data_IF_138649377764
#
_entry.id   IF_138649377764
#
_cell.length_a   1.000
_cell.length_b   1.000
_cell.length_c   1.000
_cell.angle_alpha   90.00
_cell.angle_beta   90.00
_cell.angle_gamma   90.00
#
_symmetry.space_group_name_H-M   'P 1'
#
loop_
_entity.id
_entity.type
_entity.pdbx_description
1 polymer ?
#
# COMPACT_ATOMS: atom_id res chain seq x y z
N UNK A 1 5.16 1.84 17.37
CA UNK A 1 3.94 1.54 17.04
C UNK A 1 3.87 2.15 15.43
N UNK A 2 3.70 1.14 14.28
CA UNK A 2 3.28 1.18 13.26
C UNK A 2 2.42 2.03 12.57
N UNK A 3 2.11 3.42 12.41
CA UNK A 3 1.05 4.37 12.27
C UNK A 3 1.72 5.11 11.06
N UNK A 4 1.19 4.45 9.54
CA UNK A 4 0.87 5.23 8.49
C UNK A 4 0.31 4.13 7.53
N UNK A 5 -0.23 2.86 7.30
CA UNK A 5 -0.75 2.53 6.32
C UNK A 5 -2.34 3.73 6.19
N UNK A 6 -2.04 4.54 5.06
CA UNK A 6 -3.34 5.45 5.42
C UNK A 6 -4.18 4.80 4.37
N UNK A 7 -5.97 4.93 4.97
CA UNK A 7 -6.90 4.44 4.70
C UNK A 7 -6.84 3.34 5.03
N UNK A 8 -7.52 2.57 5.72
CA UNK A 8 -8.29 1.36 6.22
C UNK A 8 -9.52 1.89 5.36
N UNK A 9 -9.67 1.22 3.61
CA UNK A 9 -11.06 1.37 3.23
C UNK A 9 -12.17 0.15 4.11
N UNK A 10 -13.18 0.81 4.21
CA UNK A 10 -14.73 -0.04 4.45
C UNK A 10 -14.68 -0.85 4.78
N UNK A 11 -14.06 -2.06 3.03
CA UNK A 11 -13.50 -3.38 2.97
C UNK A 11 -12.93 -3.96 3.84
N UNK A 12 -12.22 -3.65 4.82
CA UNK A 12 -10.89 -4.18 5.88
C UNK A 12 -11.25 -4.38 7.24
N UNK A 13 -12.94 -3.61 7.30
CA UNK A 13 -13.15 -4.25 8.03
C UNK A 13 -14.20 -5.27 8.63
N UNK A 14 -14.11 -5.98 7.21
CA UNK A 14 -14.74 -7.50 7.00
C UNK A 14 -14.12 -8.49 6.71
N UNK A 15 -13.78 -9.70 7.99
CA UNK A 15 -13.32 -10.44 8.31
C UNK A 15 -13.24 -11.90 7.54
N UNK A 16 -14.40 -11.64 6.62
CA UNK A 16 -14.91 -12.52 5.72
C UNK A 16 -14.20 -12.68 4.53
N UNK A 17 -13.63 -11.09 3.72
CA UNK A 17 -13.21 -10.69 2.58
C UNK A 17 -11.83 -11.94 1.96
N UNK A 18 -12.38 -12.27 1.10
CA UNK A 18 -11.01 -13.66 0.45
C UNK A 18 -10.87 -13.07 -1.24
N UNK A 19 -9.36 -13.29 -0.98
CA UNK A 19 -8.63 -12.99 -2.31
C UNK A 19 -9.38 -13.44 -3.38
N UNK A 20 -9.74 -13.15 -4.25
CA UNK A 20 -10.51 -13.26 -5.51
C UNK A 20 -11.96 -13.53 -5.52
N UNK A 21 -12.44 -12.75 -4.53
CA UNK A 21 -13.86 -12.47 -4.43
C UNK A 21 -14.73 -11.80 -5.20
N UNK A 22 -15.38 -12.50 -6.53
CA UNK A 22 -15.85 -11.76 -7.64
C UNK A 22 -16.78 -10.06 -7.41
N UNK A 23 -16.96 -9.96 -5.93
CA UNK A 23 -17.38 -8.73 -5.75
C UNK A 23 -16.41 -7.72 -5.42
N UNK A 24 -14.92 -8.42 -5.43
CA UNK A 24 -14.25 -6.97 -5.43
C UNK A 24 -13.35 -7.47 -6.84
N UNK A 25 -13.27 -8.35 -7.51
CA UNK A 25 -13.03 -8.36 -9.36
C UNK A 25 -14.15 -7.31 -9.97
N UNK A 26 -15.16 -6.98 -9.46
CA UNK A 26 -16.37 -6.17 -10.22
C UNK A 26 -15.69 -4.87 -9.95
N UNK A 27 -15.75 -4.75 -8.96
CA UNK A 27 -15.34 -3.17 -8.17
C UNK A 27 -13.77 -2.64 -8.58
N UNK A 28 -13.23 -3.46 -8.93
CA UNK A 28 -11.67 -3.44 -9.52
C UNK A 28 -11.83 -2.78 -11.34
N UNK A 29 -13.13 -3.74 -11.76
CA UNK A 29 -13.37 -3.36 -12.99
C UNK A 29 -14.14 -2.12 -13.51
N UNK A 30 -14.55 -1.61 -12.49
CA UNK A 30 -14.89 -0.36 -12.72
C UNK A 30 -14.20 0.84 -11.85
N UNK A 31 -13.24 0.31 -11.40
CA UNK A 31 -12.30 1.28 -11.24
C UNK A 31 -11.37 1.57 -12.40
N UNK A 32 -11.03 0.63 -13.01
CA UNK A 32 -10.64 0.79 -14.60
C UNK A 32 -11.01 2.02 -15.46
N UNK A 33 -12.39 1.68 -15.41
CA UNK A 33 -13.01 2.49 -16.16
C UNK A 33 -13.21 3.86 -15.58
N UNK A 34 -13.45 4.18 -14.11
CA UNK A 34 -13.65 5.41 -13.38
C UNK A 34 -12.20 6.12 -14.13
N UNK A 35 -11.25 5.68 -14.16
CA UNK A 35 -9.74 5.97 -14.00
C UNK A 35 -9.42 6.70 -15.58
N UNK A 36 -10.20 5.66 -16.51
CA UNK A 36 -9.93 6.37 -18.15
C UNK A 36 -11.25 7.48 -18.26
N UNK A 37 -11.81 7.55 -17.93
CA UNK A 37 -12.87 8.82 -17.42
C UNK A 37 -12.25 9.61 -16.86
N UNK A 38 -11.84 9.67 -15.91
CA UNK A 38 -11.76 10.86 -14.96
C UNK A 38 -10.33 11.73 -15.68
N UNK A 39 -9.60 10.91 -16.11
CA UNK A 39 -8.29 11.41 -16.87
C UNK A 39 -8.50 12.65 -17.70
N UNK A 40 -9.19 12.51 -18.56
CA UNK A 40 -8.99 13.61 -19.40
C UNK A 40 -9.93 14.93 -18.87
N UNK A 41 -10.27 14.76 -17.84
CA UNK A 41 -11.33 15.93 -17.57
C UNK A 41 -10.31 16.92 -16.63
N UNK A 42 -10.93 18.22 -16.19
CA UNK A 42 -10.90 19.56 -15.84
C UNK A 42 -11.10 18.68 -14.01
N UNK A 43 -11.01 17.89 -13.79
CA UNK A 43 -11.50 17.91 -12.23
C UNK A 43 -9.48 18.14 -11.68
N UNK A 44 -9.83 18.91 -10.03
CA UNK A 44 -8.43 18.89 -9.42
C UNK A 44 -7.93 17.62 -9.38
N UNK A 45 -6.50 18.22 -9.41
CA UNK A 45 -5.30 16.98 -9.06
C UNK A 45 -5.62 15.99 -8.05
N UNK A 46 -6.33 16.97 -6.34
CA UNK A 46 -6.18 16.38 -5.27
C UNK A 46 -7.54 14.87 -5.74
N UNK A 47 -8.72 15.67 -6.79
CA UNK A 47 -9.44 14.55 -6.89
C UNK A 47 -9.05 13.53 -7.61
N UNK A 48 -8.42 13.83 -9.03
CA UNK A 48 -7.95 12.68 -9.65
C UNK A 48 -7.57 11.24 -8.67
N UNK A 49 -6.66 12.14 -7.80
CA UNK A 49 -5.57 11.75 -7.07
C UNK A 49 -6.23 10.49 -5.98
N UNK A 50 -7.55 11.30 -5.08
CA UNK A 50 -8.14 10.68 -4.45
C UNK A 50 -8.56 9.73 -4.95
N UNK A 51 -9.50 9.42 -6.01
CA UNK A 51 -9.94 8.51 -6.76
C UNK A 51 -8.97 7.27 -7.04
N UNK A 52 -7.87 7.29 -7.57
CA UNK A 52 -6.60 6.70 -7.96
C UNK A 52 -6.04 5.99 -6.56
N UNK A 53 -6.39 6.26 -5.58
CA UNK A 53 -5.82 6.00 -3.99
C UNK A 53 -7.25 4.91 -3.69
N UNK A 54 -7.83 5.29 -4.02
CA UNK A 54 -9.40 4.38 -3.80
C UNK A 54 -8.83 3.02 -4.09
N UNK A 55 -8.62 3.13 -5.53
CA UNK A 55 -8.87 2.08 -6.92
C UNK A 55 -7.39 1.39 -6.09
N UNK A 56 -6.15 2.17 -6.53
CA UNK A 56 -4.87 1.14 -5.70
C UNK A 56 -5.12 0.42 -4.62
N UNK A 57 -5.94 1.39 -3.70
CA UNK A 57 -6.20 0.58 -2.72
C UNK A 57 -6.95 -1.03 -2.30
N UNK A 58 -8.42 -0.87 -3.33
CA UNK A 58 -9.14 -2.14 -3.74
C UNK A 58 -7.79 -3.20 -4.03
N UNK A 59 -7.50 -2.87 -5.30
CA UNK A 59 -6.79 -3.63 -6.05
C UNK A 59 -5.57 -4.42 -5.13
N UNK A 60 -5.09 -3.75 -4.66
CA UNK A 60 -3.87 -4.07 -3.72
C UNK A 60 -4.28 -4.65 -2.52
N UNK A 61 -5.59 -4.09 -2.01
CA UNK A 61 -6.26 -5.35 -1.36
C UNK A 61 -6.06 -6.71 -1.34
N UNK A 62 -6.40 -7.03 -2.47
CA UNK A 62 -6.64 -8.06 -3.02
C UNK A 62 -5.66 -8.83 -3.78
N UNK A 63 -4.41 -9.15 -3.05
CA UNK A 63 -3.47 -9.73 -2.85
C UNK A 63 -2.91 -10.93 -1.53
N UNK A 64 -2.46 -11.25 -1.89
CA UNK A 64 -1.90 -11.85 -0.79
C UNK A 64 -0.34 -11.48 -0.04
N UNK A 65 0.00 -10.70 -0.44
CA UNK A 65 0.78 -9.26 -0.49
C UNK A 65 0.32 -8.42 0.57
N UNK A 66 -0.20 -7.68 0.47
CA UNK A 66 -1.39 -6.80 1.70
C UNK A 66 -1.61 -7.46 2.80
N UNK A 67 -2.20 -9.05 2.65
CA UNK A 67 -2.64 -9.62 3.81
C UNK A 67 -1.56 -10.37 4.47
N UNK A 68 -0.31 -10.77 3.90
CA UNK A 68 0.76 -10.51 4.62
C UNK A 68 1.50 -9.33 5.30
N UNK A 69 1.49 -8.14 4.83
CA UNK A 69 1.82 -7.03 5.05
C UNK A 69 1.47 -6.52 6.59
N UNK A 70 -0.41 -6.91 6.74
CA UNK A 70 -0.90 -6.65 7.47
C UNK A 70 -0.77 -7.49 8.72
N UNK A 71 -0.22 -8.55 8.54
CA UNK A 71 0.44 -9.96 9.76
C UNK A 71 1.76 -9.55 10.11
N UNK A 72 2.49 -8.76 9.31
CA UNK A 72 3.70 -8.30 9.68
C UNK A 72 3.81 -6.81 10.83
N UNK A 73 2.64 -5.93 9.88
CA UNK A 73 2.33 -4.76 10.90
C UNK A 73 1.95 -5.32 12.93
N UNK A 74 1.56 -6.48 12.79
CA UNK A 74 1.26 -7.31 14.18
C UNK A 74 2.23 -7.72 14.60
N UNK A 75 3.51 -7.99 14.24
CA UNK A 75 5.06 -8.30 14.19
C UNK A 75 5.86 -6.96 15.39
N UNK A 76 6.53 -7.22 16.66
CA UNK A 76 7.06 -6.03 16.97
C UNK A 76 8.19 -6.47 17.04
N UNK A 77 8.51 -7.54 16.51
CA UNK A 77 10.40 -7.78 16.57
C UNK A 77 11.15 -8.37 14.86
N UNK A 78 11.55 -7.57 14.58
CA UNK A 78 12.26 -8.34 13.32
C UNK A 78 13.93 -8.42 13.52
N UNK A 79 14.06 -9.02 14.61
CA UNK A 79 15.71 -8.99 15.01
C UNK A 79 16.32 -10.03 14.18
N UNK A 80 15.95 -11.13 13.81
CA UNK A 80 16.27 -12.05 13.03
C UNK A 80 17.01 -11.92 11.62
N UNK A 81 16.06 -11.12 11.41
CA UNK A 81 16.46 -10.34 9.60
C UNK A 81 17.68 -9.23 9.78
N UNK A 82 19.03 -9.94 9.47
CA UNK A 82 19.99 -9.07 9.76
C UNK A 82 20.21 -8.70 8.29
N UNK A 83 19.17 -8.47 7.68
CA UNK A 83 19.57 -7.79 6.24
C UNK A 83 18.48 -6.25 6.36
N UNK A 84 17.55 -5.93 7.66
CA UNK A 84 17.11 -5.19 8.20
C UNK A 84 18.19 -4.21 8.56
N UNK A 85 19.49 -4.42 8.87
CA UNK A 85 20.48 -3.70 9.65
C UNK A 85 20.78 -2.16 8.86
N UNK A 86 20.71 -1.02 9.23
CA UNK A 86 20.54 0.27 8.66
C UNK A 86 19.10 0.88 8.25
N UNK A 87 18.18 0.06 8.59
CA UNK A 87 16.83 0.75 7.68
C UNK A 87 16.29 1.61 8.93
N UNK A 88 15.64 2.48 8.67
CA UNK A 88 15.06 3.66 9.35
C UNK A 88 13.91 3.65 9.05
N UNK A 89 12.87 2.37 10.34
CA UNK A 89 11.45 2.27 10.25
C UNK A 89 10.90 3.67 10.60
N UNK A 90 11.35 4.68 10.87
CA UNK A 90 10.75 6.09 11.26
C UNK A 90 10.64 6.86 9.56
N UNK A 91 11.49 6.34 9.10
CA UNK A 91 11.51 7.60 7.75
C UNK A 91 10.33 7.17 7.00
N UNK A 92 10.30 8.94 6.39
CA UNK A 92 9.44 8.96 5.19
C UNK A 92 9.45 7.60 3.73
N UNK A 93 10.92 7.69 3.70
CA UNK A 93 11.09 6.81 2.23
C UNK A 93 11.03 5.29 3.10
N UNK A 94 10.80 5.13 4.29
CA UNK A 94 10.96 3.67 5.19
C UNK A 94 10.22 2.65 3.94
N UNK A 95 9.18 2.67 3.08
CA UNK A 95 8.50 2.02 2.59
C UNK A 95 9.47 2.05 0.93
N UNK A 96 9.79 3.17 0.26
CA UNK A 96 10.99 3.06 -0.97
C UNK A 96 11.72 2.02 -0.75
N UNK A 97 13.00 2.29 0.70
CA UNK A 97 13.96 1.54 0.87
C UNK A 97 13.21 0.41 0.95
N UNK A 98 12.38 -0.71 0.88
CA UNK A 98 11.90 -1.63 1.71
C UNK A 98 11.37 -2.38 0.32
N UNK A 99 11.41 -1.44 -0.78
CA UNK A 99 11.14 -1.91 -1.92
C UNK A 99 11.39 -1.95 -3.04
N UNK A 100 12.95 -1.14 -2.75
CA UNK A 100 14.26 -0.87 -3.39
C UNK A 100 15.36 -1.54 -3.03
N UNK A 101 16.44 -0.93 -1.92
CA UNK A 101 17.47 -1.29 -1.94
C UNK A 101 17.26 -2.76 -1.00
N UNK A 102 16.09 -3.04 -0.01
CA UNK A 102 16.40 -4.07 0.59
C UNK A 102 14.78 -5.26 -0.06
N UNK A 103 14.33 -4.93 -0.86
CA UNK A 103 13.51 -5.80 -1.72
C UNK A 103 13.71 -7.68 -1.60
N UNK A 104 14.99 -8.01 -1.50
CA UNK A 104 15.07 -9.43 -1.04
C UNK A 104 15.11 -9.75 -0.31
N UNK A 105 15.18 -8.70 1.07
CA UNK A 105 15.16 -8.69 2.64
C UNK A 105 13.68 -9.12 2.64
N UNK A 106 12.91 -7.55 1.80
CA UNK A 106 11.16 -8.26 2.36
C UNK A 106 10.79 -9.16 2.07
N UNK A 107 11.03 -9.90 0.76
CA UNK A 107 10.59 -11.16 0.31
C UNK A 107 11.19 -12.12 1.20
N UNK A 108 11.98 -12.04 1.67
CA UNK A 108 12.33 -12.99 2.46
C UNK A 108 11.98 -13.10 3.58
N UNK A 109 11.31 -12.15 4.24
CA UNK A 109 10.61 -11.37 5.69
C UNK A 109 9.58 -12.40 5.76
N UNK A 110 8.95 -11.79 4.46
CA UNK A 110 7.25 -11.91 3.96
C UNK A 110 7.12 -13.65 3.72
N UNK A 111 7.53 -14.40 2.84
CA UNK A 111 8.35 -16.03 2.24
C UNK A 111 8.42 -16.63 4.14
N UNK A 112 8.62 -15.83 5.32
CA UNK A 112 9.44 -17.14 6.66
C UNK A 112 8.20 -16.76 7.50
N UNK A 113 7.57 -15.80 7.38
CA UNK A 113 6.08 -15.63 8.36
C UNK A 113 4.85 -15.57 7.95
N UNK A 114 4.80 -15.44 6.26
CA UNK A 114 3.64 -15.94 5.81
C UNK A 114 3.39 -16.63 4.64
N UNK A 115 4.75 -17.71 4.19
CA UNK A 115 4.46 -18.76 3.35
C UNK A 115 4.73 -18.05 2.12
N UNK A 116 4.98 -19.19 1.27
CA UNK A 116 5.66 -18.52 -0.33
C UNK A 116 4.33 -17.71 -1.30
N UNK A 117 2.96 -18.20 -0.70
CA UNK A 117 2.12 -17.38 -1.33
C UNK A 117 2.15 -15.83 -1.24
N UNK A 118 3.01 -15.24 -0.27
CA UNK A 118 2.88 -14.01 -0.22
C UNK A 118 3.59 -13.18 -1.26
N UNK A 119 4.20 -13.99 -2.29
CA UNK A 119 5.44 -13.80 -2.77
C UNK A 119 4.54 -13.74 -4.46
N UNK A 120 3.41 -14.22 -4.52
CA UNK A 120 2.78 -14.03 -5.78
C UNK A 120 1.92 -12.98 -5.97
N UNK A 121 2.56 -12.43 -7.31
CA UNK A 121 2.77 -10.72 -7.93
C UNK A 121 3.46 -9.57 -6.65
N UNK A 122 4.57 -10.48 -5.90
CA UNK A 122 4.79 -9.19 -5.28
C UNK A 122 5.44 -8.27 -5.98
N UNK A 123 6.18 -8.17 -6.89
CA UNK A 123 6.92 -7.02 -7.49
C UNK A 123 5.79 -5.66 -7.76
N UNK A 124 4.55 -6.46 -8.65
CA UNK A 124 3.43 -5.34 -9.01
C UNK A 124 2.96 -5.09 -7.82
N UNK A 125 2.36 -5.36 -6.95
CA UNK A 125 1.66 -5.73 -5.40
C UNK A 125 2.58 -4.38 -4.90
N UNK A 126 4.26 -4.69 -4.72
CA UNK A 126 4.73 -2.97 -4.16
C UNK A 126 5.10 -2.26 -4.75
N UNK A 127 4.86 -2.42 -6.44
CA UNK A 127 4.66 -0.88 -7.32
C UNK A 127 3.20 -0.37 -7.46
N UNK A 128 2.17 -1.20 -6.75
CA UNK A 128 1.08 -0.60 -6.19
C UNK A 128 1.16 0.37 -5.35
N UNK A 129 1.61 -0.20 -4.10
CA UNK A 129 1.77 0.30 -2.84
C UNK A 129 2.73 1.90 -2.79
N UNK A 130 3.85 1.37 -3.40
CA UNK A 130 4.64 2.70 -3.71
C UNK A 130 3.71 3.60 -4.13
N UNK A 131 3.21 3.20 -5.41
CA UNK A 131 2.20 4.69 -5.76
C UNK A 131 1.38 5.16 -5.21
N UNK A 132 0.67 3.94 -4.34
CA UNK A 132 -0.14 4.19 -3.48
C UNK A 132 0.40 5.64 -2.26
N UNK A 133 1.65 4.76 -1.65
CA UNK A 133 2.24 5.68 -0.81
C UNK A 133 2.45 7.05 -0.93
N UNK A 134 3.04 7.41 -2.56
CA UNK A 134 3.41 8.60 -3.13
C UNK A 134 1.92 9.61 -3.56
N UNK A 135 1.04 9.11 -4.19
CA UNK A 135 -0.37 9.51 -3.94
C UNK A 135 -0.78 10.38 -2.90
N UNK A 136 -0.44 9.39 -1.43
CA UNK A 136 -1.30 9.77 -0.60
C UNK A 136 0.04 11.34 -0.13
N UNK A 137 1.50 10.68 0.14
CA UNK A 137 2.00 12.00 0.57
C UNK A 137 1.90 13.40 -0.41
N UNK A 138 1.37 13.35 -1.88
CA UNK A 138 1.40 14.48 -2.57
C UNK A 138 -0.19 15.16 -1.60
N UNK A 139 -1.38 14.43 -1.53
CA UNK A 139 -2.05 14.64 -0.80
C UNK A 139 -2.19 15.50 0.67
N UNK A 140 -1.70 14.87 1.36
CA UNK A 140 -1.36 15.16 2.57
C UNK A 140 -0.68 16.95 2.02
N UNK A 141 0.02 17.02 1.68
CA UNK A 141 1.09 17.99 1.29
C UNK A 141 0.17 19.15 1.06
N UNK A 142 -1.10 19.03 -0.15
CA UNK A 142 -1.66 19.94 -0.02
C UNK A 142 -2.52 20.47 0.32
N UNK A 143 -3.14 19.44 1.10
CA UNK A 143 -4.36 19.37 2.71
C UNK A 143 -3.50 20.18 4.05
N UNK A 144 -2.40 20.33 3.90
CA UNK A 144 -1.67 20.19 5.78
C UNK A 144 -0.32 21.21 5.14
N UNK A 145 -0.11 22.73 4.06
CA UNK A 145 0.77 23.17 4.21
C UNK A 145 1.75 23.72 5.13
N UNK A 146 2.78 23.23 5.10
CA UNK A 146 4.07 23.70 6.23
C UNK A 146 3.66 25.24 6.48
N UNK A 147 3.24 25.65 7.64
CA UNK A 147 2.77 26.96 8.17
C UNK A 147 1.92 27.41 8.57
N UNK A 148 1.19 27.16 10.25
CA UNK A 148 1.99 28.37 10.61
C UNK A 148 1.93 27.37 12.15
N UNK A 149 3.37 27.52 12.58
CA UNK A 149 4.04 27.60 13.57
C UNK A 149 4.96 28.56 14.40
N UNK A 150 4.24 30.06 14.36
CA UNK A 150 4.82 30.76 15.06
C UNK A 150 5.59 30.41 15.96
#
# INVERSE_FOLDING_TARGET
>A
MLTSFPMKPAFLANPDYKINDTRILDVIKECKKIQVCIEPTCFPEVTKNTMAIACIGIEIQNTEYTKCGMQLNNMTDFSNYDCLEGADFDSEEFTDVMFTSKKECTKTIMRDVCGKNSLVDFDRAAELNMKLTRLSAAIYKELIPEGDTE
#
